data_IF_927680117033
#
_entry.id   IF_927680117033
#
_cell.length_a   1.000
_cell.length_b   1.000
_cell.length_c   1.000
_cell.angle_alpha   90.00
_cell.angle_beta   90.00
_cell.angle_gamma   90.00
#
_symmetry.space_group_name_H-M   'P 1'
#
loop_
_entity.id
_entity.type
_entity.pdbx_description
1 polymer ?
#
# COMPACT_ATOMS: atom_id res chain seq x y z
N UNK A 1 -8.58 -0.41 -9.92
CA UNK A 1 -7.32 0.30 -10.07
C UNK A 1 -7.78 1.46 -9.23
N UNK A 2 -8.80 2.46 -10.22
CA UNK A 2 -8.74 3.73 -9.89
C UNK A 2 -9.65 3.78 -8.41
N UNK A 3 -10.13 2.74 -7.92
CA UNK A 3 -10.83 2.63 -6.61
C UNK A 3 -9.77 3.17 -5.42
N UNK A 4 -8.78 1.91 -5.98
CA UNK A 4 -7.81 1.83 -4.65
C UNK A 4 -6.73 3.24 -4.30
N UNK A 5 -6.82 3.72 -5.65
CA UNK A 5 -6.53 4.82 -5.68
C UNK A 5 -6.76 6.22 -4.99
N UNK A 6 -8.53 6.41 -5.22
CA UNK A 6 -9.17 7.42 -4.49
C UNK A 6 -9.16 6.44 -3.16
N UNK A 7 -9.63 5.78 -2.73
CA UNK A 7 -9.52 4.92 -1.15
C UNK A 7 -7.87 5.56 -0.43
N UNK A 8 -6.92 4.91 -1.33
CA UNK A 8 -5.52 5.94 -1.02
C UNK A 8 -5.24 7.39 -0.69
N UNK A 9 -5.73 7.86 -2.00
CA UNK A 9 -5.55 9.26 -1.63
C UNK A 9 -6.34 10.23 -0.65
N UNK A 10 -7.17 9.75 0.38
CA UNK A 10 -8.49 9.97 1.25
C UNK A 10 -7.46 9.67 2.53
N UNK A 11 -7.16 8.49 2.38
CA UNK A 11 -6.46 8.17 4.03
C UNK A 11 -5.11 8.52 3.82
N UNK A 12 -4.33 8.73 2.80
CA UNK A 12 -3.03 9.14 2.44
C UNK A 12 -2.92 10.16 3.05
N UNK A 13 -1.64 9.55 4.26
CA UNK A 13 -0.83 10.78 5.55
C UNK A 13 0.36 11.33 4.71
N UNK A 14 0.32 12.53 4.63
CA UNK A 14 1.81 13.18 4.26
C UNK A 14 3.25 12.61 3.93
N UNK A 15 3.25 11.47 5.37
CA UNK A 15 4.52 10.75 5.75
C UNK A 15 4.50 9.02 5.26
N UNK A 16 3.27 8.66 4.53
CA UNK A 16 3.33 8.09 3.74
C UNK A 16 3.92 8.41 2.39
N UNK A 17 4.13 6.81 1.50
CA UNK A 17 4.84 6.88 -0.08
C UNK A 17 4.49 5.61 -0.21
N UNK A 18 3.64 5.80 -1.60
CA UNK A 18 2.88 4.32 -2.63
C UNK A 18 4.23 4.15 -3.31
N UNK A 19 4.92 2.85 -3.43
CA UNK A 19 5.82 2.65 -4.49
C UNK A 19 4.84 1.51 -5.74
N UNK A 20 4.89 1.67 -6.81
CA UNK A 20 4.03 0.64 -7.57
C UNK A 20 5.14 0.53 -8.76
N UNK A 21 5.51 -0.95 -8.09
CA UNK A 21 6.62 -1.46 -9.71
C UNK A 21 6.13 -2.72 -10.33
N UNK A 22 6.63 -2.50 -11.39
CA UNK A 22 6.34 -3.63 -12.19
C UNK A 22 7.64 -3.94 -13.29
N UNK A 23 7.59 -5.34 -13.03
CA UNK A 23 9.13 -6.06 -13.92
C UNK A 23 8.94 -7.14 -14.31
N UNK A 24 9.65 -7.70 -15.55
CA UNK A 24 9.03 -8.93 -16.14
C UNK A 24 9.68 -10.07 -15.72
N UNK A 25 10.44 -9.60 -14.41
CA UNK A 25 10.89 -10.89 -13.36
C UNK A 25 10.36 -11.27 -11.83
N UNK A 26 9.87 -9.50 -11.54
CA UNK A 26 9.27 -9.68 -10.50
C UNK A 26 7.92 -9.32 -10.14
N UNK A 27 6.80 -9.40 -11.59
CA UNK A 27 5.67 -9.07 -11.08
C UNK A 27 5.21 -8.12 -11.20
N UNK A 28 3.87 -7.56 -10.56
CA UNK A 28 3.46 -6.43 -10.29
C UNK A 28 3.44 -6.67 -8.70
N UNK A 29 4.44 -5.24 -8.37
CA UNK A 29 4.27 -5.20 -6.68
C UNK A 29 4.16 -4.26 -6.23
N UNK A 30 3.43 -4.13 -5.09
CA UNK A 30 2.65 -2.43 -4.56
C UNK A 30 3.39 -2.81 -3.35
N UNK A 31 3.70 -1.35 -2.58
CA UNK A 31 4.85 -1.41 -1.72
C UNK A 31 3.83 -0.21 -0.89
N UNK A 32 3.47 0.25 -0.01
CA UNK A 32 3.44 1.64 1.09
C UNK A 32 4.00 1.27 2.14
N UNK A 33 4.93 2.39 2.62
CA UNK A 33 5.71 2.73 3.68
C UNK A 33 5.77 4.00 4.07
N UNK A 34 6.38 4.03 5.04
CA UNK A 34 7.12 5.52 5.31
C UNK A 34 7.89 6.51 4.59
N UNK A 35 7.75 7.91 4.48
CA UNK A 35 8.74 8.24 3.40
C UNK A 35 10.40 8.53 4.64
N UNK A 36 11.53 9.13 3.91
CA UNK A 36 12.30 9.16 4.71
C UNK A 36 12.60 10.30 5.88
N UNK A 37 11.46 11.19 5.70
CA UNK A 37 11.15 12.24 7.24
C UNK A 37 10.71 11.50 8.09
N UNK A 38 10.13 10.13 8.04
CA UNK A 38 9.49 9.67 9.06
C UNK A 38 10.13 9.52 10.02
N UNK A 39 9.98 9.60 11.55
CA UNK A 39 10.01 8.72 12.60
C UNK A 39 10.43 7.15 12.32
N UNK A 40 9.43 6.60 11.54
CA UNK A 40 9.59 5.34 11.39
C UNK A 40 10.09 4.56 9.82
N UNK A 41 11.10 5.75 9.56
CA UNK A 41 11.43 5.41 8.19
C UNK A 41 11.85 3.92 8.18
N UNK A 42 11.96 3.25 7.09
CA UNK A 42 11.82 1.98 6.98
C UNK A 42 10.86 0.91 7.50
N UNK A 43 9.64 1.33 7.99
CA UNK A 43 8.75 0.42 8.27
C UNK A 43 8.13 0.02 6.92
N UNK A 44 7.19 -0.95 6.55
CA UNK A 44 6.41 -1.14 5.28
C UNK A 44 4.98 -1.74 5.96
N UNK A 45 4.03 -0.59 5.87
CA UNK A 45 2.41 -0.86 6.18
C UNK A 45 1.99 -2.23 5.37
N UNK A 46 2.59 -1.98 3.77
CA UNK A 46 1.74 -3.04 3.51
C UNK A 46 3.06 -3.23 2.22
N UNK A 47 3.16 -4.97 1.78
CA UNK A 47 3.78 -5.25 0.42
C UNK A 47 3.67 -6.35 -0.10
N UNK A 48 2.63 -5.99 -1.18
CA UNK A 48 2.03 -7.28 -1.89
C UNK A 48 2.70 -7.26 -3.51
N UNK A 49 2.87 -8.35 -3.77
CA UNK A 49 3.69 -9.24 -4.91
C UNK A 49 2.33 -9.76 -5.65
N UNK A 50 2.05 -9.66 -6.38
CA UNK A 50 1.31 -10.46 -7.60
C UNK A 50 1.73 -10.30 -9.04
N UNK A 51 1.49 -11.75 -9.97
CA UNK A 51 1.39 -11.88 -11.24
C UNK A 51 0.50 -11.11 -11.90
N UNK A 52 -0.40 -10.92 -11.48
CA UNK A 52 -1.98 -10.30 -12.13
C UNK A 52 -1.91 -8.99 -11.21
N UNK A 53 -2.01 -7.80 -12.18
CA UNK A 53 -2.47 -6.31 -11.62
C UNK A 53 -3.55 -6.19 -10.65
N UNK A 54 -4.79 -7.08 -11.24
CA UNK A 54 -6.05 -6.61 -10.80
C UNK A 54 -6.14 -7.17 -9.54
N UNK A 55 -5.59 -8.60 -8.88
CA UNK A 55 -5.05 -9.30 -8.10
C UNK A 55 -4.20 -8.60 -7.19
N UNK A 56 -2.99 -7.96 -7.41
CA UNK A 56 -2.37 -7.16 -6.76
C UNK A 56 -2.76 -5.96 -5.84
N UNK A 57 -3.97 -5.08 -7.00
CA UNK A 57 -4.54 -3.63 -6.43
C UNK A 57 -5.29 -4.16 -5.23
N UNK A 58 -6.18 -5.77 -5.63
CA UNK A 58 -7.61 -5.80 -4.21
C UNK A 58 -6.39 -6.43 -3.16
N UNK A 59 -5.54 -7.16 -3.48
CA UNK A 59 -4.85 -7.74 -1.96
C UNK A 59 -4.44 -6.41 -0.93
N UNK A 60 -3.96 -5.13 -1.97
CA UNK A 60 -2.93 -4.38 -1.37
C UNK A 60 -4.34 -3.96 -1.19
N UNK A 61 -5.50 -3.37 -1.65
CA UNK A 61 -6.52 -2.57 -0.86
C UNK A 61 -6.97 -3.39 0.48
N UNK A 62 -6.94 -4.66 0.46
CA UNK A 62 -7.73 -5.37 1.40
C UNK A 62 -6.64 -5.55 2.48
N UNK A 63 -4.96 -5.38 2.45
CA UNK A 63 -4.42 -5.21 3.41
C UNK A 63 -3.87 -3.55 4.11
N UNK A 64 -4.31 -2.87 3.29
CA UNK A 64 -4.28 -1.69 3.68
C UNK A 64 -5.06 -1.26 4.60
N UNK A 65 -6.40 -1.79 4.32
CA UNK A 65 -8.02 -1.56 5.09
C UNK A 65 -7.75 -2.50 6.36
N UNK A 66 -7.76 -3.48 6.38
CA UNK A 66 -6.60 -4.37 7.93
C UNK A 66 -5.93 -3.52 8.52
N UNK A 67 -4.66 -3.20 8.26
CA UNK A 67 -3.77 -2.51 8.83
C UNK A 67 -4.41 -0.87 9.38
N UNK A 68 -5.14 -0.28 8.66
CA UNK A 68 -5.91 0.76 9.15
C UNK A 68 -7.06 0.00 10.17
N UNK A 69 -7.57 -1.10 9.89
CA UNK A 69 -8.33 -1.16 11.12
C UNK A 69 -7.60 -1.40 12.41
N UNK A 70 -6.58 -1.65 11.88
CA UNK A 70 -5.65 -2.55 13.15
C UNK A 70 -4.63 -1.26 14.14
N UNK A 71 -4.59 0.00 12.86
CA UNK A 71 -3.74 1.03 13.95
C UNK A 71 -4.26 1.87 13.98
N UNK A 72 -5.39 2.37 13.73
CA UNK A 72 -5.96 3.54 13.65
C UNK A 72 -7.10 3.51 14.12
N UNK A 73 -7.72 2.04 15.10
CA UNK A 73 -8.60 1.73 15.72
C UNK A 73 -10.13 1.19 15.49
N UNK A 74 -10.06 -0.01 15.76
CA UNK A 74 -11.00 -0.69 14.56
C UNK A 74 -12.85 -0.17 15.43
N UNK A 75 -13.26 -0.60 13.91
CA UNK A 75 -14.50 0.33 13.72
C UNK A 75 -15.67 -0.19 14.52
#
# INVERSE_FOLDING_TARGET
MSDFLKFYDRICKPDWNLTIYHSSIVDWSITIGYKNTSENYGDQIINIQSCDMELAFAQAQVALKQWLSVNEGGY
#
